data_IF_378577077055
#
_entry.id   IF_378577077055
#
_cell.length_a   1.000
_cell.length_b   1.000
_cell.length_c   1.000
_cell.angle_alpha   90.00
_cell.angle_beta   90.00
_cell.angle_gamma   90.00
#
_symmetry.space_group_name_H-M   'P 1'
#
loop_
_entity.id
_entity.type
_entity.pdbx_description
1 polymer ?
#
# COMPACT_ATOMS: atom_id res chain seq x y z
N UNK A 1 39.54 -55.78 -20.14
CA UNK A 1 39.23 -54.44 -19.62
C UNK A 1 39.03 -53.70 -21.07
N UNK A 2 37.77 -54.30 -21.95
CA UNK A 2 37.61 -53.70 -23.60
C UNK A 2 36.12 -54.27 -23.38
N UNK A 3 35.03 -53.68 -24.18
CA UNK A 3 33.61 -53.63 -24.61
C UNK A 3 32.95 -54.89 -24.89
N UNK A 4 31.88 -54.92 -24.46
CA UNK A 4 30.50 -55.29 -25.27
C UNK A 4 29.41 -55.65 -24.44
N UNK A 5 28.21 -55.32 -25.22
CA UNK A 5 27.40 -54.98 -26.37
C UNK A 5 26.31 -55.37 -26.37
N UNK A 6 25.16 -54.52 -27.48
CA UNK A 6 23.46 -54.71 -27.23
C UNK A 6 23.70 -55.50 -27.28
N UNK A 7 22.15 -56.29 -26.83
CA UNK A 7 21.07 -57.10 -27.04
C UNK A 7 20.08 -56.80 -26.43
N UNK A 8 19.20 -56.53 -27.74
CA UNK A 8 17.39 -56.25 -27.27
C UNK A 8 16.73 -57.17 -27.80
N UNK A 9 15.89 -57.91 -26.70
CA UNK A 9 14.53 -58.38 -27.16
C UNK A 9 13.56 -58.09 -25.46
N UNK A 10 12.82 -57.92 -25.54
CA UNK A 10 11.83 -57.99 -25.93
C UNK A 10 10.65 -58.92 -24.89
N UNK A 11 9.12 -58.24 -24.40
CA UNK A 11 8.57 -58.44 -23.01
C UNK A 11 8.08 -57.62 -22.49
N UNK A 12 7.38 -57.22 -23.22
CA UNK A 12 6.06 -56.15 -22.73
C UNK A 12 5.46 -56.90 -21.42
N UNK A 13 4.91 -56.08 -20.28
CA UNK A 13 4.06 -56.81 -19.82
C UNK A 13 2.97 -55.41 -19.24
N UNK A 14 1.86 -54.90 -19.82
CA UNK A 14 0.95 -53.87 -19.01
C UNK A 14 0.91 -53.20 -17.95
N UNK A 15 0.83 -52.82 -17.47
CA UNK A 15 0.41 -52.70 -16.33
C UNK A 15 -0.47 -51.09 -16.34
N UNK A 16 -1.55 -50.74 -16.97
CA UNK A 16 -2.34 -49.13 -17.21
C UNK A 16 -2.54 -48.58 -15.92
N UNK A 17 -1.82 -48.03 -15.43
CA UNK A 17 -2.45 -46.62 -14.86
C UNK A 17 -2.49 -45.29 -15.63
N UNK A 18 -3.84 -44.63 -15.66
CA UNK A 18 -3.70 -43.30 -16.74
C UNK A 18 -2.94 -42.25 -15.78
N UNK A 19 -2.51 -40.96 -16.71
CA UNK A 19 -1.63 -39.86 -16.06
C UNK A 19 -2.89 -39.22 -16.56
N UNK A 20 -3.58 -38.48 -15.66
CA UNK A 20 -4.79 -37.44 -15.53
C UNK A 20 -3.42 -35.98 -14.65
N UNK A 21 -2.27 -35.87 -14.83
CA UNK A 21 -1.76 -35.04 -14.52
C UNK A 21 -2.07 -33.74 -15.26
N UNK A 22 -3.11 -32.96 -14.49
CA UNK A 22 -3.77 -31.84 -14.83
C UNK A 22 -2.40 -30.57 -14.49
N UNK A 23 -2.34 -29.53 -15.32
CA UNK A 23 -1.13 -28.61 -15.16
C UNK A 23 -1.43 -27.62 -14.08
N UNK A 24 -0.45 -27.81 -13.35
CA UNK A 24 -0.26 -26.72 -12.22
C UNK A 24 0.88 -25.91 -12.51
N UNK A 25 0.75 -24.89 -13.81
CA UNK A 25 1.41 -24.30 -14.80
C UNK A 25 2.63 -23.52 -13.21
N UNK A 26 3.80 -23.98 -13.07
CA UNK A 26 4.49 -23.04 -12.46
C UNK A 26 4.57 -21.30 -13.28
N UNK A 27 3.92 -20.22 -12.33
CA UNK A 27 4.08 -19.20 -12.32
C UNK A 27 5.58 -18.53 -12.47
N UNK A 28 6.31 -17.97 -13.83
CA UNK A 28 7.19 -17.12 -13.79
C UNK A 28 6.73 -15.72 -12.90
N UNK A 29 8.18 -15.25 -11.97
CA UNK A 29 8.06 -14.45 -11.41
C UNK A 29 8.47 -13.36 -12.65
N UNK A 30 7.60 -12.61 -13.66
CA UNK A 30 7.75 -11.74 -14.49
C UNK A 30 6.27 -10.97 -15.34
N UNK A 31 5.81 -10.23 -15.15
CA UNK A 31 4.46 -9.16 -15.73
C UNK A 31 3.28 -10.07 -15.33
N UNK A 32 2.87 -9.84 -14.26
CA UNK A 32 1.21 -9.74 -13.98
C UNK A 32 0.60 -8.53 -14.30
N UNK A 33 -0.31 -8.77 -15.51
CA UNK A 33 -1.25 -8.08 -16.26
C UNK A 33 -1.59 -7.54 -15.22
N UNK A 34 -1.76 -6.56 -14.44
CA UNK A 34 -2.67 -6.11 -13.83
C UNK A 34 -4.18 -6.38 -14.25
N UNK A 35 -5.04 -7.15 -14.05
CA UNK A 35 -6.21 -7.41 -14.60
C UNK A 35 -7.44 -5.91 -13.97
N UNK A 36 -7.46 -5.27 -14.45
CA UNK A 36 -8.35 -4.36 -14.12
C UNK A 36 -9.57 -4.59 -13.97
N UNK A 37 -10.17 -4.41 -12.56
CA UNK A 37 -11.15 -4.73 -12.15
C UNK A 37 -12.68 -3.92 -12.41
N UNK A 38 -13.54 -4.08 -13.83
CA UNK A 38 -14.54 -3.69 -14.29
C UNK A 38 -15.77 -3.64 -13.97
N UNK A 39 -16.00 -4.88 -13.01
CA UNK A 39 -16.94 -5.25 -12.40
C UNK A 39 -17.43 -4.26 -10.91
N UNK A 40 -18.06 -3.37 -10.73
CA UNK A 40 -19.14 -2.70 -9.70
C UNK A 40 -19.54 -4.28 -8.48
N UNK A 41 -19.00 -4.53 -7.69
CA UNK A 41 -19.15 -5.13 -6.32
C UNK A 41 -20.32 -4.32 -5.47
N UNK A 42 -21.32 -4.96 -4.88
CA UNK A 42 -21.53 -3.83 -4.03
C UNK A 42 -21.10 -4.43 -3.16
N UNK A 43 -20.93 -5.75 -2.64
CA UNK A 43 -20.15 -6.04 -1.39
C UNK A 43 -18.70 -6.30 -1.31
N UNK A 44 -18.00 -5.82 -0.11
CA UNK A 44 -16.90 -5.99 0.36
C UNK A 44 -16.69 -7.68 0.82
N UNK A 45 -15.54 -8.64 0.81
CA UNK A 45 -15.52 -9.59 1.39
C UNK A 45 -14.11 -9.73 1.76
N UNK A 46 -14.32 -9.94 2.84
CA UNK A 46 -12.87 -10.70 4.18
C UNK A 46 -12.89 -11.80 4.17
N UNK A 47 -11.38 -12.47 3.51
CA UNK A 47 -11.08 -13.66 4.37
C UNK A 47 -9.66 -13.24 5.19
N UNK A 48 -9.88 -14.30 6.48
CA UNK A 48 -8.59 -14.27 6.87
C UNK A 48 -7.57 -15.07 7.10
N UNK A 49 -6.48 -14.76 7.05
CA UNK A 49 -5.52 -15.52 6.40
C UNK A 49 -4.93 -16.25 8.01
N UNK A 50 -4.89 -17.62 7.99
CA UNK A 50 -3.98 -18.22 8.80
C UNK A 50 -2.55 -17.71 9.13
N UNK A 51 -1.70 -17.82 10.00
CA UNK A 51 -0.67 -17.32 10.49
C UNK A 51 0.49 -17.79 9.37
N UNK A 52 0.40 -19.61 8.78
CA UNK A 52 1.34 -19.61 7.72
C UNK A 52 0.89 -19.31 6.93
N UNK A 53 -0.58 -19.12 6.58
CA UNK A 53 -0.99 -18.26 5.29
C UNK A 53 -0.30 -16.54 4.93
N UNK A 54 -0.18 -15.81 6.07
CA UNK A 54 0.35 -14.81 6.41
C UNK A 54 1.92 -14.88 6.63
N UNK A 55 2.47 -15.62 6.48
CA UNK A 55 3.83 -15.45 6.69
C UNK A 55 4.51 -16.03 4.91
N UNK A 56 3.65 -16.86 3.72
CA UNK A 56 3.82 -16.92 2.66
C UNK A 56 3.70 -16.14 2.42
N UNK A 57 2.52 -15.22 2.45
CA UNK A 57 2.25 -13.57 1.95
C UNK A 57 3.05 -12.29 2.09
N UNK A 58 3.68 -12.56 3.53
CA UNK A 58 4.57 -11.30 3.52
C UNK A 58 5.93 -11.26 2.89
N UNK A 59 6.48 -12.70 2.88
CA UNK A 59 7.85 -13.15 2.01
C UNK A 59 7.76 -13.12 0.50
N UNK A 60 6.62 -12.76 -0.04
CA UNK A 60 6.83 -12.58 -1.25
C UNK A 60 7.25 -11.24 -1.63
N UNK A 61 8.09 -11.15 -2.81
CA UNK A 61 8.53 -9.87 -2.76
C UNK A 61 7.97 -9.38 -4.18
N UNK A 62 7.52 -7.25 -4.08
CA UNK A 62 6.81 -6.86 -4.86
C UNK A 62 7.50 -5.48 -4.90
N UNK A 63 7.27 -4.13 -5.37
CA UNK A 63 7.28 -3.51 -5.85
C UNK A 63 7.54 -2.56 -4.52
N UNK A 64 6.73 -2.48 -3.07
CA UNK A 64 7.52 -2.17 -1.40
C UNK A 64 9.12 -2.88 -1.34
N UNK A 65 9.05 -3.66 -1.17
CA UNK A 65 9.79 -4.53 -0.88
C UNK A 65 11.22 -4.71 -1.50
N UNK A 66 11.17 -4.54 -2.97
CA UNK A 66 12.42 -4.22 -4.04
C UNK A 66 12.72 -2.57 -3.84
N UNK A 67 12.15 -2.06 -3.37
CA UNK A 67 12.93 -0.32 -3.39
C UNK A 67 12.78 -0.27 -1.49
N UNK A 68 13.53 -1.04 -0.33
CA UNK A 68 13.92 -1.12 0.56
C UNK A 68 15.16 -0.52 -0.05
N UNK A 69 15.61 0.85 0.86
CA UNK A 69 16.57 1.60 0.97
C UNK A 69 17.38 0.91 2.39
N UNK A 70 19.06 0.78 1.88
CA UNK A 70 19.87 0.55 3.63
C UNK A 70 19.37 1.22 4.77
N UNK A 71 18.89 2.78 4.76
CA UNK A 71 17.95 3.23 5.77
C UNK A 71 16.57 2.88 6.13
N UNK A 72 15.77 2.46 5.17
CA UNK A 72 14.37 2.08 5.27
C UNK A 72 14.89 0.44 6.37
N UNK A 73 15.68 -0.41 6.27
CA UNK A 73 16.46 -1.63 6.45
C UNK A 73 16.53 -1.26 7.95
N UNK A 74 17.90 -0.79 8.28
CA UNK A 74 18.20 -0.11 9.48
C UNK A 74 17.02 0.61 10.51
N UNK A 75 16.58 1.67 9.86
CA UNK A 75 14.89 2.08 10.89
C UNK A 75 14.40 1.07 11.21
N UNK A 76 13.52 0.36 10.52
CA UNK A 76 12.70 -0.84 10.63
C UNK A 76 13.45 -1.72 11.48
N UNK A 77 14.72 -2.49 11.78
CA UNK A 77 14.84 -3.36 12.68
C UNK A 77 15.22 -2.57 13.43
N UNK A 78 15.33 -1.26 13.92
CA UNK A 78 16.55 -0.39 15.22
C UNK A 78 17.54 -0.71 15.07
N UNK A 79 18.21 -1.25 14.33
CA UNK A 79 19.57 -2.02 14.01
C UNK A 79 20.21 -1.10 12.72
N UNK A 80 21.60 0.04 12.84
CA UNK A 80 22.31 0.19 11.73
C UNK A 80 22.54 -0.88 11.08
N UNK A 81 23.35 -2.01 11.30
CA UNK A 81 23.69 -3.04 10.97
C UNK A 81 22.72 -4.18 10.00
N UNK A 82 21.34 -3.68 10.44
CA UNK A 82 20.76 -4.77 9.79
C UNK A 82 20.69 -5.21 8.23
N UNK A 83 20.04 -6.45 7.86
CA UNK A 83 20.26 -6.85 6.33
C UNK A 83 18.64 -7.06 6.39
N UNK A 84 18.69 -6.96 4.42
CA UNK A 84 17.10 -7.02 4.10
C UNK A 84 16.81 -8.61 5.13
N UNK A 85 17.25 -9.53 5.37
CA UNK A 85 17.04 -10.97 5.78
C UNK A 85 16.58 -10.83 6.96
N UNK A 86 16.94 -9.87 7.54
CA UNK A 86 16.71 -9.36 8.98
C UNK A 86 15.31 -9.11 9.16
N UNK A 87 14.97 -8.03 8.37
CA UNK A 87 13.68 -7.64 8.07
C UNK A 87 12.76 -8.69 7.95
N UNK A 88 13.17 -9.04 7.25
CA UNK A 88 12.05 -10.32 6.29
C UNK A 88 11.54 -10.95 7.65
N UNK A 89 13.16 -11.62 7.94
CA UNK A 89 12.47 -12.61 9.49
C UNK A 89 11.83 -11.89 10.38
N UNK A 90 12.16 -11.04 10.98
CA UNK A 90 11.77 -10.00 11.75
C UNK A 90 9.70 -9.94 11.11
N UNK A 91 9.21 -9.92 10.05
CA UNK A 91 8.28 -9.31 9.46
C UNK A 91 7.47 -10.99 9.66
N UNK A 92 8.26 -11.76 9.45
CA UNK A 92 7.82 -13.63 9.63
C UNK A 92 7.40 -13.71 11.46
N UNK A 93 8.58 -13.21 12.41
CA UNK A 93 8.23 -13.44 13.79
C UNK A 93 7.21 -12.70 14.24
N UNK A 94 7.04 -11.56 13.46
CA UNK A 94 5.68 -10.46 14.22
C UNK A 94 4.12 -11.25 13.24
N UNK A 95 4.19 -12.01 12.55
CA UNK A 95 2.58 -12.91 12.22
C UNK A 95 2.09 -13.51 13.85
N UNK A 96 1.02 -12.83 13.64
CA UNK A 96 0.22 -13.74 14.87
C UNK A 96 -1.60 -14.46 14.36
N UNK A 97 -1.93 -15.20 15.19
CA UNK A 97 -3.31 -16.03 14.60
C UNK A 97 -4.52 -14.99 14.80
N UNK A 98 -5.31 -15.12 14.15
CA UNK A 98 -6.93 -14.37 14.74
C UNK A 98 -7.67 -15.48 15.49
N UNK A 99 -7.88 -14.57 16.61
CA UNK A 99 -8.81 -15.06 17.30
C UNK A 99 -10.56 -15.21 17.18
N UNK A 100 -11.45 -15.86 17.61
CA UNK A 100 -12.83 -16.00 17.01
C UNK A 100 -13.29 -14.84 17.26
N UNK A 101 -13.03 -14.27 18.63
CA UNK A 101 -13.90 -13.16 18.86
C UNK A 101 -13.64 -12.02 17.65
N UNK A 102 -12.49 -11.73 17.54
CA UNK A 102 -12.04 -10.85 16.42
C UNK A 102 -12.42 -10.69 15.03
N UNK A 103 -12.58 -12.56 14.55
CA UNK A 103 -12.99 -12.63 13.61
C UNK A 103 -14.56 -12.51 13.47
N UNK A 104 -15.34 -12.74 14.91
CA UNK A 104 -16.62 -12.21 14.62
C UNK A 104 -16.63 -10.72 14.90
N UNK A 105 -15.81 -9.87 14.96
CA UNK A 105 -15.79 -8.24 14.94
C UNK A 105 -15.57 -7.82 13.12
N UNK A 106 -15.05 -8.57 12.94
CA UNK A 106 -14.71 -8.31 11.29
C UNK A 106 -15.56 -8.54 10.76
N UNK A 107 -16.60 -9.50 10.73
CA UNK A 107 -17.43 -10.05 9.86
C UNK A 107 -19.16 -8.97 10.36
N UNK A 108 -19.09 -8.49 11.48
CA UNK A 108 -19.81 -7.31 11.76
C UNK A 108 -19.16 -5.91 10.99
N UNK A 109 -18.13 -5.81 10.93
CA UNK A 109 -17.49 -4.62 10.31
C UNK A 109 -18.30 -4.73 8.49
N UNK A 110 -17.96 -6.08 8.17
CA UNK A 110 -17.96 -6.43 7.16
C UNK A 110 -19.65 -6.19 6.64
N UNK A 111 -20.31 -6.33 7.26
CA UNK A 111 -21.90 -6.67 7.29
C UNK A 111 -22.26 -5.02 6.92
N UNK A 112 -22.04 -4.39 8.16
CA UNK A 112 -21.64 -2.48 8.31
C UNK A 112 -21.73 -2.19 7.04
N UNK A 113 -20.74 -2.36 6.77
CA UNK A 113 -20.03 -1.78 5.54
C UNK A 113 -20.60 -1.90 4.00
N UNK A 114 -20.98 -3.25 4.16
CA UNK A 114 -21.50 -3.30 2.88
C UNK A 114 -23.31 -3.23 2.82
N UNK A 115 -24.12 -2.84 4.17
CA UNK A 115 -24.82 -2.07 4.85
C UNK A 115 -25.16 -0.57 4.09
N UNK A 116 -24.09 -0.23 4.35
CA UNK A 116 -23.25 1.63 4.06
C UNK A 116 -23.64 1.43 2.83
N UNK A 117 -22.63 0.46 1.89
CA UNK A 117 -22.29 1.06 0.42
C UNK A 117 -24.15 0.77 -0.22
N UNK A 118 -24.64 -0.52 0.14
CA UNK A 118 -26.16 -0.17 -0.07
C UNK A 118 -26.84 1.00 -0.12
N UNK A 119 -26.76 1.41 0.94
CA UNK A 119 -28.00 2.47 1.55
C UNK A 119 -27.38 3.87 1.21
N UNK A 120 -26.26 3.93 0.92
CA UNK A 120 -25.47 5.33 -0.28
C UNK A 120 -25.32 5.27 -1.82
N UNK A 121 -25.42 3.91 -2.22
CA UNK A 121 -25.17 3.32 -3.85
C UNK A 121 -24.20 3.55 -4.14
N UNK A 122 -23.34 3.18 -3.30
CA UNK A 122 -21.59 3.36 -3.93
C UNK A 122 -21.49 2.52 -5.02
N UNK A 123 -20.64 2.58 -5.92
CA UNK A 123 -20.26 1.73 -6.94
C UNK A 123 -18.51 2.16 -6.99
N UNK A 124 -18.18 0.59 -5.83
CA UNK A 124 -16.82 0.87 -6.09
C UNK A 124 -16.68 -0.98 -7.05
N UNK A 125 -15.09 -0.57 -7.13
CA UNK A 125 -14.65 -1.88 -8.06
C UNK A 125 -13.62 -2.62 -6.85
N UNK A 126 -14.16 -3.35 -6.11
CA UNK A 126 -13.57 -4.02 -5.00
C UNK A 126 -13.56 -5.21 -5.57
N UNK A 127 -11.62 -5.78 -5.10
CA UNK A 127 -11.41 -7.10 -5.80
C UNK A 127 -12.37 -8.29 -5.04
N UNK A 128 -12.48 -8.93 -5.69
CA UNK A 128 -13.08 -10.38 -5.30
C UNK A 128 -13.30 -10.76 -3.78
N UNK A 129 -11.85 -10.65 -3.75
CA UNK A 129 -11.58 -10.96 -2.02
C UNK A 129 -10.38 -10.52 -1.42
N UNK A 130 -10.45 -9.58 -0.56
CA UNK A 130 -9.34 -8.95 0.42
C UNK A 130 -9.25 -9.89 1.52
N UNK A 131 -7.80 -9.98 1.87
CA UNK A 131 -7.47 -11.43 2.70
C UNK A 131 -6.27 -10.22 3.77
N UNK A 132 -6.74 -10.51 5.44
CA UNK A 132 -6.55 -9.89 6.46
C UNK A 132 -5.15 -10.55 7.25
N UNK A 133 -4.60 -10.06 7.42
CA UNK A 133 -3.08 -11.11 8.00
C UNK A 133 -3.41 -10.08 9.43
N UNK A 134 -2.92 -10.64 10.19
CA UNK A 134 -2.70 -10.02 11.76
C UNK A 134 -1.64 -10.10 12.09
N UNK A 135 -0.52 -9.05 12.61
CA UNK A 135 0.94 -9.26 12.77
C UNK A 135 0.92 -7.64 13.97
N UNK A 136 2.28 -7.98 14.93
CA UNK A 136 2.75 -6.67 15.73
C UNK A 136 2.89 -5.47 15.75
N UNK A 137 3.05 -5.00 13.99
CA UNK A 137 3.62 -4.48 13.11
C UNK A 137 4.89 -4.05 13.66
N UNK A 138 5.52 -4.33 13.96
CA UNK A 138 7.38 -3.90 14.94
C UNK A 138 7.94 -4.15 13.62
N UNK A 139 7.93 -4.59 12.76
CA UNK A 139 8.69 -4.42 10.89
C UNK A 139 8.11 -3.07 10.42
N UNK A 140 7.17 -2.45 10.73
CA UNK A 140 6.49 -1.33 10.16
C UNK A 140 6.53 -0.19 11.41
N UNK A 141 7.34 -0.02 12.34
CA UNK A 141 7.24 1.00 13.37
C UNK A 141 5.99 0.86 13.95
N UNK A 142 5.50 -0.31 14.05
CA UNK A 142 3.85 0.07 15.30
C UNK A 142 3.16 1.04 14.64
N UNK A 143 2.60 1.06 12.95
CA UNK A 143 1.81 1.11 12.37
C UNK A 143 0.70 0.52 12.61
N UNK A 144 -0.57 0.98 12.37
CA UNK A 144 -2.09 0.21 12.90
C UNK A 144 -2.90 -0.64 12.07
N UNK A 145 -1.85 -0.43 10.27
CA UNK A 145 -2.30 -1.21 9.03
C UNK A 145 -1.45 -0.82 8.06
N UNK A 146 -1.16 -1.38 7.13
CA UNK A 146 -0.77 -1.21 5.62
C UNK A 146 -1.49 -2.27 5.21
N UNK A 147 -1.18 -2.02 3.48
CA UNK A 147 -1.58 -3.00 2.25
C UNK A 147 -0.60 -3.03 1.44
N UNK A 148 -0.52 -4.76 0.90
CA UNK A 148 0.48 -5.25 0.12
C UNK A 148 -0.29 -5.85 -0.97
N UNK A 149 -0.30 -5.93 -2.27
CA UNK A 149 -1.26 -6.85 -3.08
C UNK A 149 -2.68 -6.47 -2.87
N UNK A 150 -3.32 -7.34 -2.59
CA UNK A 150 -4.60 -7.81 -2.19
C UNK A 150 -4.66 -8.03 -1.15
N UNK A 151 -3.92 -7.79 0.30
CA UNK A 151 -3.93 -8.32 1.65
C UNK A 151 -3.84 -7.19 2.23
N UNK A 152 -4.04 -7.06 3.15
CA UNK A 152 -4.15 -5.69 4.65
C UNK A 152 -3.41 -6.65 5.93
N UNK A 153 -2.49 -6.06 6.56
CA UNK A 153 -2.18 -6.23 7.64
C UNK A 153 -2.73 -5.53 8.55
N UNK A 154 -3.19 -6.14 9.93
CA UNK A 154 -3.48 -5.07 10.92
C UNK A 154 -2.75 -5.63 12.09
N UNK A 155 -2.44 -4.66 13.09
CA UNK A 155 -1.61 -4.70 14.57
C UNK A 155 -2.91 -5.49 15.38
N UNK A 156 -2.53 -6.23 15.97
CA UNK A 156 -2.41 -7.45 16.89
C UNK A 156 -3.18 -6.49 17.99
N UNK A 157 -3.60 -5.51 18.23
CA UNK A 157 -4.13 -4.35 19.22
C UNK A 157 -5.17 -4.26 18.76
N UNK A 158 -5.29 -3.89 17.58
CA UNK A 158 -6.25 -3.12 16.54
C UNK A 158 -7.76 -3.37 17.44
N UNK A 159 -8.10 -4.79 17.28
CA UNK A 159 -9.46 -5.06 18.07
C UNK A 159 -9.26 -5.01 19.42
N UNK A 160 -8.48 -4.86 20.58
CA UNK A 160 -8.08 -5.01 21.48
C UNK A 160 -8.26 -3.68 22.39
N UNK A 161 -7.82 -2.12 20.99
CA UNK A 161 -7.85 -1.25 21.75
C UNK A 161 -9.18 -0.17 21.19
N UNK A 162 -9.57 0.80 21.40
CA UNK A 162 -10.81 1.36 20.80
C UNK A 162 -11.96 1.05 20.63
N UNK A 163 -12.97 1.54 19.36
CA UNK A 163 -14.25 1.02 19.08
C UNK A 163 -14.17 0.45 17.48
N UNK A 164 -15.51 0.00 17.61
CA UNK A 164 -15.50 -0.61 16.50
C UNK A 164 -16.06 0.20 15.03
N UNK A 165 -16.16 1.85 15.51
CA UNK A 165 -16.27 3.20 14.73
C UNK A 165 -14.63 3.05 14.08
N UNK A 166 -13.97 3.13 14.73
CA UNK A 166 -12.25 3.20 14.49
C UNK A 166 -11.30 2.10 14.10
N UNK A 167 -11.80 0.84 14.18
CA UNK A 167 -11.65 -0.28 13.73
C UNK A 167 -12.05 0.00 11.87
N UNK A 168 -13.75 0.11 11.93
CA UNK A 168 -13.95 0.06 10.37
C UNK A 168 -13.52 1.39 9.45
N UNK A 169 -13.19 2.48 10.52
CA UNK A 169 -12.18 3.19 9.83
C UNK A 169 -10.95 2.91 9.18
N UNK A 170 -10.49 2.20 10.29
CA UNK A 170 -8.90 1.57 9.93
C UNK A 170 -9.23 0.66 8.21
N UNK A 171 -10.18 -0.23 8.17
CA UNK A 171 -10.11 -1.04 7.14
C UNK A 171 -10.48 -0.63 6.17
N UNK A 172 -11.62 0.64 6.19
CA UNK A 172 -11.76 1.31 5.09
C UNK A 172 -10.71 1.73 4.34
N UNK A 173 -9.47 2.74 5.47
CA UNK A 173 -8.49 3.33 4.89
C UNK A 173 -7.72 2.58 4.44
N UNK A 174 -7.16 0.89 4.79
CA UNK A 174 -6.71 0.65 4.16
C UNK A 174 -6.75 -0.01 3.03
N UNK A 175 -8.42 -0.61 2.85
CA UNK A 175 -9.46 -1.05 1.40
C UNK A 175 -8.96 0.18 0.47
N UNK A 176 -8.53 1.34 1.15
CA UNK A 176 -8.52 2.12 -0.13
C UNK A 176 -6.92 2.07 -0.85
N UNK A 177 -6.04 1.95 -0.06
CA UNK A 177 -4.79 1.23 -1.16
C UNK A 177 -4.70 0.26 -1.92
N UNK A 178 -5.86 -0.29 -1.65
CA UNK A 178 -6.34 -1.81 -2.75
C UNK A 178 -6.94 -1.47 -3.69
N UNK A 179 -7.81 -0.38 -3.96
CA UNK A 179 -8.53 -0.05 -4.91
C UNK A 179 -7.67 1.06 -5.82
N UNK A 180 -6.74 1.54 -5.44
CA UNK A 180 -5.90 2.42 -5.91
C UNK A 180 -4.90 2.02 -6.53
N UNK A 181 -4.23 0.71 -5.82
CA UNK A 181 -3.59 -0.15 -6.45
C UNK A 181 -3.77 -0.90 -7.58
N UNK A 182 -5.06 -1.74 -8.04
CA UNK A 182 -5.80 -2.37 -8.61
C UNK A 182 -6.39 -1.74 -9.96
N UNK A 183 -7.02 -0.83 -9.75
CA UNK A 183 -7.75 0.31 -10.61
C UNK A 183 -7.31 2.01 -11.00
N UNK A 184 -6.44 1.96 -11.64
CA UNK A 184 -5.91 3.21 -12.18
C UNK A 184 -6.79 4.28 -12.00
N UNK A 185 -7.79 4.60 -13.03
CA UNK A 185 -8.69 4.89 -13.42
C UNK A 185 -9.46 5.49 -12.01
N UNK A 186 -9.71 4.54 -10.76
CA UNK A 186 -9.86 4.68 -9.37
C UNK A 186 -8.87 5.74 -8.75
N UNK A 187 -7.76 5.47 -8.91
CA UNK A 187 -6.60 6.42 -8.39
C UNK A 187 -7.08 8.15 -8.86
N UNK A 188 -6.21 7.75 -10.09
CA UNK A 188 -6.78 9.08 -10.92
C UNK A 188 -7.70 10.18 -10.70
N UNK A 189 -9.41 9.55 -10.36
CA UNK A 189 -10.41 9.63 -10.07
C UNK A 189 -10.04 10.45 -8.33
N UNK A 190 -9.47 10.01 -7.66
CA UNK A 190 -9.47 10.04 -6.02
C UNK A 190 -8.62 11.10 -6.09
N UNK A 191 -7.26 11.00 -6.80
CA UNK A 191 -6.37 12.19 -6.23
C UNK A 191 -6.42 13.54 -6.91
N UNK A 192 -7.60 13.40 -7.99
CA UNK A 192 -7.70 14.79 -8.63
C UNK A 192 -9.10 15.43 -7.68
N UNK A 193 -9.39 14.61 -6.52
CA UNK A 193 -10.31 15.13 -5.08
C UNK A 193 -9.33 16.12 -4.49
N UNK A 194 -8.16 15.69 -4.24
CA UNK A 194 -7.49 16.67 -3.96
C UNK A 194 -6.29 17.56 -4.49
N UNK A 195 -6.19 17.72 -5.80
CA UNK A 195 -5.68 18.33 -6.72
C UNK A 195 -4.25 17.85 -6.87
N UNK A 196 -4.46 16.13 -6.91
CA UNK A 196 -3.09 15.89 -7.51
C UNK A 196 -3.01 14.85 -8.72
N UNK A 197 -2.86 14.85 -9.79
CA UNK A 197 -2.40 14.50 -10.71
C UNK A 197 -1.45 13.31 -10.89
N UNK A 198 -1.88 12.31 -12.48
CA UNK A 198 -1.06 10.91 -11.57
C UNK A 198 -0.14 10.66 -13.23
N UNK A 199 0.91 10.64 -12.90
CA UNK A 199 1.77 10.34 -14.47
C UNK A 199 1.47 9.00 -15.16
N UNK A 200 1.66 9.21 -16.88
CA UNK A 200 1.92 7.56 -17.06
C UNK A 200 3.04 7.05 -16.64
N UNK A 201 4.38 7.26 -16.28
CA UNK A 201 4.94 6.59 -15.61
C UNK A 201 5.84 7.28 -14.25
N UNK A 202 6.20 6.06 -13.21
CA UNK A 202 6.94 6.94 -12.23
C UNK A 202 7.50 7.70 -12.33
N UNK A 203 8.27 8.38 -11.29
CA UNK A 203 9.05 9.48 -11.31
C UNK A 203 10.28 9.22 -10.73
N UNK A 204 11.25 9.49 -11.47
CA UNK A 204 12.82 8.70 -11.22
C UNK A 204 13.33 9.61 -10.02
N UNK A 205 13.91 9.43 -9.05
CA UNK A 205 14.50 10.00 -8.04
C UNK A 205 15.84 10.21 -8.63
N UNK A 206 16.72 10.92 -8.31
CA UNK A 206 18.29 11.24 -8.20
C UNK A 206 19.13 10.41 -7.12
N UNK A 207 20.07 9.89 -7.34
CA UNK A 207 20.45 9.01 -5.72
C UNK A 207 20.40 9.85 -4.81
N UNK A 208 20.65 11.20 -4.41
CA UNK A 208 21.19 11.87 -3.31
C UNK A 208 20.16 11.63 -2.28
N UNK A 209 18.54 11.34 -3.05
CA UNK A 209 17.16 11.75 -2.32
C UNK A 209 17.02 9.86 -2.18
N UNK A 210 17.00 9.05 -3.50
CA UNK A 210 16.98 7.71 -3.32
C UNK A 210 17.26 6.71 -2.43
N UNK A 211 18.45 7.26 -1.62
CA UNK A 211 19.43 6.16 -0.89
C UNK A 211 18.65 6.89 0.77
N UNK A 212 18.00 8.28 0.58
CA UNK A 212 17.20 8.88 2.14
C UNK A 212 15.50 8.68 2.37
N UNK A 213 15.33 8.26 0.82
CA UNK A 213 13.83 8.13 0.60
C UNK A 213 13.71 7.05 1.75
N UNK A 214 12.17 7.29 2.60
CA UNK A 214 11.16 6.10 3.43
C UNK A 214 10.46 5.72 2.23
N UNK A 215 9.98 4.19 1.92
CA UNK A 215 9.23 3.63 1.81
C UNK A 215 8.15 3.71 2.90
N UNK A 216 6.30 3.76 1.90
CA UNK A 216 5.50 3.56 2.23
C UNK A 216 5.07 1.93 1.26
N UNK A 217 4.41 1.11 2.45
CA UNK A 217 4.16 0.22 1.83
C UNK A 217 2.44 0.00 1.18
N UNK A 218 1.90 1.03 1.59
CA UNK A 218 0.46 1.96 1.07
C UNK A 218 0.29 2.07 -0.61
N UNK A 219 2.05 2.87 -1.04
CA UNK A 219 2.07 3.48 -2.36
C UNK A 219 2.63 2.34 -3.10
N UNK A 220 1.83 2.09 -4.04
CA UNK A 220 1.43 0.92 -5.39
C UNK A 220 3.14 1.81 -6.25
N UNK A 221 2.56 2.94 -6.57
CA UNK A 221 3.54 3.38 -8.02
C UNK A 221 3.91 5.08 -6.93
N UNK A 222 5.13 5.36 -7.50
CA UNK A 222 5.28 6.99 -7.07
C UNK A 222 5.04 7.61 -8.47
N UNK A 223 4.10 8.02 -8.70
CA UNK A 223 3.73 8.72 -9.96
C UNK A 223 3.00 10.09 -9.76
N UNK A 224 2.80 10.44 -8.67
CA UNK A 224 1.74 11.44 -8.56
C UNK A 224 2.43 13.15 -8.13
N UNK A 225 1.98 14.22 -8.35
CA UNK A 225 2.45 15.43 -8.35
C UNK A 225 0.80 16.50 -8.52
N UNK A 226 1.67 17.14 -7.46
CA UNK A 226 0.32 18.79 -7.63
C UNK A 226 1.10 19.87 -7.82
N UNK A 227 0.16 20.52 -8.52
CA UNK A 227 0.81 21.88 -8.79
C UNK A 227 0.71 22.87 -7.49
N UNK A 228 1.93 23.46 -6.89
CA UNK A 228 1.75 24.18 -5.49
C UNK A 228 2.16 25.63 -5.80
N UNK A 229 2.14 26.42 -5.31
CA UNK A 229 2.44 28.01 -5.00
C UNK A 229 3.33 27.56 -3.88
N UNK A 230 4.95 28.09 -4.60
CA UNK A 230 6.14 28.58 -3.73
C UNK A 230 6.74 29.74 -4.12
N UNK A 231 6.97 30.60 -3.18
CA UNK A 231 7.35 31.61 -3.32
C UNK A 231 6.80 32.75 -4.34
N UNK A 232 5.47 32.22 -4.20
CA UNK A 232 4.60 33.27 -4.96
C UNK A 232 4.50 32.72 -6.51
N UNK A 233 4.97 31.15 -6.74
CA UNK A 233 5.27 30.87 -8.57
C UNK A 233 4.85 29.31 -8.35
N UNK A 234 3.89 29.37 -9.22
CA UNK A 234 3.34 27.63 -9.28
C UNK A 234 4.44 26.86 -9.92
N UNK A 235 5.03 25.58 -9.12
CA UNK A 235 5.80 24.75 -9.10
C UNK A 235 4.85 23.33 -8.97
N UNK A 236 5.32 22.29 -10.32
CA UNK A 236 4.74 20.80 -10.10
C UNK A 236 5.64 20.01 -8.77
N UNK A 237 5.37 19.77 -7.86
CA UNK A 237 6.27 19.12 -6.84
C UNK A 237 5.62 17.51 -6.86
N UNK A 238 6.23 16.46 -6.76
CA UNK A 238 5.61 15.53 -5.77
C UNK A 238 6.27 15.48 -4.38
N UNK A 239 4.91 14.83 -3.73
CA UNK A 239 5.54 14.55 -2.40
C UNK A 239 6.75 13.34 -1.88
N UNK A 240 7.61 13.68 -0.81
CA UNK A 240 8.55 12.55 -0.03
C UNK A 240 8.51 12.22 0.42
N UNK A 241 8.43 11.05 1.69
CA UNK A 241 9.06 10.69 2.89
C UNK A 241 10.17 10.01 2.88
N UNK A 242 11.20 11.18 3.78
CA UNK A 242 12.70 10.75 3.79
C UNK A 242 13.09 11.21 5.58
N UNK A 243 14.53 10.40 5.37
CA UNK A 243 15.21 10.70 6.52
C UNK A 243 16.47 11.74 6.03
N UNK A 244 16.34 12.62 6.72
CA UNK A 244 17.32 14.30 6.71
C UNK A 244 18.57 13.72 7.59
N UNK A 245 19.42 12.36 8.01
CA UNK A 245 20.39 12.05 8.59
C UNK A 245 20.34 10.41 8.82
N UNK A 246 21.51 9.92 8.39
CA UNK A 246 21.26 8.04 8.45
C UNK A 246 20.95 7.75 10.23
N UNK A 247 20.56 6.43 9.79
CA UNK A 247 20.04 5.97 10.66
C UNK A 247 20.95 5.72 11.84
N UNK A 248 21.21 6.10 13.45
CA UNK A 248 22.04 5.20 14.33
C UNK A 248 21.32 4.26 15.35
N UNK A 249 20.03 5.31 15.81
CA UNK A 249 19.60 4.95 17.30
C UNK A 249 18.06 5.39 17.26
N UNK A 250 17.32 4.78 18.13
CA UNK A 250 15.95 5.12 18.40
C UNK A 250 14.81 4.81 17.24
N UNK A 251 13.75 5.22 17.45
CA UNK A 251 12.67 4.99 17.00
C UNK A 251 12.57 5.35 15.33
N UNK A 252 11.94 4.53 14.23
CA UNK A 252 11.89 4.98 13.33
C UNK A 252 11.14 6.21 12.42
N UNK A 253 9.87 6.13 13.50
CA UNK A 253 9.19 7.69 13.00
C UNK A 253 9.91 9.22 13.82
N UNK A 254 11.03 8.97 14.07
CA UNK A 254 11.82 9.80 14.65
C UNK A 254 12.81 10.62 13.28
N UNK A 255 12.81 9.58 12.53
CA UNK A 255 13.38 10.04 11.04
C UNK A 255 13.06 10.55 9.86
N UNK A 256 11.03 10.19 10.28
CA UNK A 256 10.71 11.09 9.36
C UNK A 256 10.27 12.16 8.72
N UNK A 257 10.42 12.38 7.53
CA UNK A 257 10.58 13.81 7.22
C UNK A 257 9.68 14.06 6.18
N UNK A 258 9.22 15.06 5.41
CA UNK A 258 7.58 15.25 4.55
C UNK A 258 8.43 16.06 4.15
N UNK A 259 8.49 16.22 2.79
CA UNK A 259 8.49 16.96 1.95
C UNK A 259 7.87 17.26 0.47
N UNK A 260 7.98 18.55 -0.63
CA UNK A 260 7.86 18.64 -1.56
C UNK A 260 8.98 18.31 -2.76
N UNK A 261 9.51 18.19 -3.42
CA UNK A 261 10.54 17.72 -4.64
C UNK A 261 9.45 18.44 -5.63
N UNK A 262 9.80 20.04 -6.06
CA UNK A 262 9.89 20.51 -7.46
C UNK A 262 9.90 19.23 -8.97
N UNK A 263 9.29 19.57 -10.23
CA UNK A 263 9.34 19.13 -11.19
C UNK A 263 9.80 20.03 -11.87
N UNK A 264 10.97 19.74 -12.97
CA UNK A 264 11.19 20.16 -13.98
C UNK A 264 9.50 19.94 -15.57
N UNK A 265 10.12 21.07 -16.37
CA UNK A 265 8.96 20.53 -17.36
C UNK A 265 8.86 19.22 -17.85
N UNK A 266 9.53 18.46 -17.79
CA UNK A 266 10.25 17.10 -18.07
C UNK A 266 9.74 15.85 -16.74
N UNK A 267 9.13 16.58 -15.92
CA UNK A 267 8.54 15.81 -14.48
C UNK A 267 9.78 15.70 -13.79
N UNK A 268 11.27 15.98 -14.01
CA UNK A 268 12.11 15.25 -13.84
C UNK A 268 12.29 16.39 -12.36
N UNK A 269 12.90 15.46 -10.62
CA UNK A 269 13.34 16.54 -9.87
C UNK A 269 14.45 17.57 -10.18
N UNK A 270 14.18 18.64 -9.77
CA UNK A 270 14.37 19.71 -9.60
C UNK A 270 15.93 19.75 -8.64
N UNK A 271 17.28 20.29 -9.25
CA UNK A 271 18.17 19.98 -7.94
C UNK A 271 18.97 21.52 -8.22
N UNK A 272 19.69 20.90 -7.57
CA UNK A 272 20.72 23.05 -7.05
C UNK A 272 22.23 22.55 -6.70
N UNK A 273 22.81 22.74 -7.66
CA UNK A 273 24.37 22.41 -6.97
C UNK A 273 24.40 20.80 -6.71
N UNK A 274 24.12 20.05 -7.37
CA UNK A 274 24.09 18.74 -7.26
C UNK A 274 23.23 17.74 -6.33
N UNK A 275 22.27 19.04 -5.61
CA UNK A 275 21.38 18.37 -4.39
C UNK A 275 20.19 18.71 -5.05
N UNK A 276 19.09 17.55 -4.71
CA UNK A 276 17.78 17.59 -5.11
C UNK A 276 16.97 18.65 -4.18
N UNK A 277 16.39 19.73 -4.61
CA UNK A 277 15.49 20.55 -4.16
C UNK A 277 14.88 20.07 -3.29
N UNK A 278 14.33 20.27 -1.96
CA UNK A 278 12.93 19.88 -1.37
C UNK A 278 12.72 20.57 -0.30
N UNK A 279 10.94 21.60 -0.53
CA UNK A 279 10.69 22.02 0.49
C UNK A 279 10.10 21.52 1.53
N UNK A 280 10.08 22.48 2.54
CA UNK A 280 8.97 21.89 3.68
C UNK A 280 7.41 22.03 2.98
N UNK A 281 6.63 21.39 4.04
CA UNK A 281 4.91 21.37 3.54
C UNK A 281 4.46 23.06 3.40
N UNK A 282 5.04 23.53 4.24
CA UNK A 282 4.47 24.82 4.86
C UNK A 282 5.11 25.74 3.87
N UNK A 283 5.80 25.83 2.87
CA UNK A 283 5.94 26.74 1.60
C UNK A 283 5.32 26.65 0.96
N UNK A 284 4.64 25.41 0.55
CA UNK A 284 3.43 25.94 -0.82
C UNK A 284 2.17 26.56 0.13
N UNK A 285 1.97 27.55 -0.07
CA UNK A 285 0.92 28.27 0.45
C UNK A 285 -0.16 27.97 0.27
N UNK A 286 -0.74 26.85 -0.52
CA UNK A 286 -1.87 26.54 -1.22
C UNK A 286 -1.73 25.22 -0.64
N UNK A 287 -1.34 24.56 -0.09
CA UNK A 287 -1.00 23.48 0.31
C UNK A 287 -2.28 22.45 0.68
N UNK A 288 -2.75 23.28 1.91
CA UNK A 288 -4.32 22.79 3.06
C UNK A 288 -5.01 23.31 2.14
N UNK A 289 -5.47 23.96 1.23
CA UNK A 289 -6.34 24.67 0.18
C UNK A 289 -6.42 23.34 -0.67
N UNK A 290 -5.67 22.94 -1.30
CA UNK A 290 -6.03 21.42 -2.17
C UNK A 290 -6.29 20.06 -1.22
N UNK A 291 -5.67 20.07 -0.09
CA UNK A 291 -5.35 18.72 0.29
C UNK A 291 -6.47 18.69 1.40
N UNK A 292 -7.18 19.90 1.77
CA UNK A 292 -8.21 19.77 2.63
C UNK A 292 -7.83 20.01 4.29
N UNK A 293 -8.25 19.97 5.24
CA UNK A 293 -7.86 20.15 6.88
C UNK A 293 -8.40 18.61 7.64
N UNK A 294 -9.00 18.14 7.25
CA UNK A 294 -9.69 16.68 7.36
C UNK A 294 -8.83 16.13 8.30
N UNK A 295 -8.04 16.20 8.67
CA UNK A 295 -6.76 15.10 8.89
C UNK A 295 -5.36 15.67 9.69
N UNK A 296 -5.08 15.38 10.57
CA UNK A 296 -4.00 15.83 11.76
C UNK A 296 -2.36 15.65 11.15
N UNK A 297 -2.39 14.88 10.48
CA UNK A 297 -1.16 14.24 10.01
C UNK A 297 -0.74 14.17 8.33
N UNK A 298 -0.14 14.66 7.67
CA UNK A 298 -0.04 14.37 6.38
C UNK A 298 1.72 13.93 5.66
N UNK A 299 1.53 12.79 5.53
CA UNK A 299 2.93 11.97 4.80
C UNK A 299 3.22 11.78 3.72
N UNK A 300 1.96 11.65 2.72
CA UNK A 300 1.80 11.05 1.46
C UNK A 300 0.84 11.35 0.70
N UNK A 301 -0.09 11.83 -0.38
CA UNK A 301 -1.57 11.93 -1.15
C UNK A 301 -2.30 10.82 -0.85
N UNK A 302 -1.74 9.70 -0.79
CA UNK A 302 -2.00 8.30 -1.35
C UNK A 302 -3.28 8.16 0.72
N UNK A 303 -2.04 8.29 1.57
CA UNK A 303 -2.76 8.52 2.75
C UNK A 303 -3.73 9.76 3.23
N UNK A 304 -3.42 10.71 2.39
CA UNK A 304 -4.30 12.25 2.60
C UNK A 304 -5.95 11.63 2.05
N UNK A 305 -5.72 10.58 0.84
CA UNK A 305 -6.98 10.70 0.18
C UNK A 305 -7.19 9.11 0.96
N UNK A 306 -6.81 8.17 1.31
CA UNK A 306 -7.52 7.12 2.13
C UNK A 306 -8.17 7.52 3.55
N UNK A 307 -7.68 8.52 3.89
CA UNK A 307 -8.33 9.26 5.21
C UNK A 307 -9.75 9.92 4.40
N UNK A 308 -9.52 10.80 4.02
CA UNK A 308 -10.31 11.46 3.43
C UNK A 308 -11.69 10.37 2.76
N UNK A 309 -11.12 9.35 1.88
CA UNK A 309 -12.14 8.02 1.37
C UNK A 309 -12.53 7.04 2.71
N UNK A 310 -12.15 7.14 3.38
CA UNK A 310 -12.88 6.59 4.94
C UNK A 310 -14.28 7.11 5.61
N UNK A 311 -13.59 9.05 5.70
CA UNK A 311 -14.66 9.96 5.66
C UNK A 311 -15.83 10.05 5.42
N UNK A 312 -15.37 9.87 3.97
CA UNK A 312 -16.60 10.27 2.99
C UNK A 312 -17.78 9.07 2.81
N UNK A 313 -17.10 7.56 2.82
CA UNK A 313 -17.60 6.41 2.80
C UNK A 313 -18.37 6.08 3.98
N UNK A 314 -17.64 6.55 4.91
CA UNK A 314 -18.45 6.02 6.37
C UNK A 314 -19.51 7.76 7.10
N UNK A 315 -19.69 8.45 6.39
CA UNK A 315 -20.33 10.07 6.04
C UNK A 315 -20.02 10.50 7.37
N UNK A 316 -19.11 10.31 7.74
CA UNK A 316 -18.19 11.27 9.31
C UNK A 316 -18.85 12.62 9.51
N UNK A 317 -19.74 12.85 10.69
CA UNK A 317 -20.34 14.77 10.61
C UNK A 317 -18.84 15.04 10.64
N UNK A 318 -19.24 16.44 11.10
CA UNK A 318 -18.51 17.26 11.40
C UNK A 318 -16.96 17.64 10.64
N UNK A 319 -17.14 17.12 9.35
CA UNK A 319 -15.18 17.27 9.32
C UNK A 319 -14.93 19.23 8.74
N UNK A 320 -13.97 19.52 8.55
CA UNK A 320 -13.78 20.80 8.63
C UNK A 320 -13.57 21.20 7.10
N UNK A 321 -13.17 20.06 6.31
CA UNK A 321 -13.43 20.37 5.16
C UNK A 321 -14.49 19.55 4.01
N UNK A 322 -15.89 19.78 4.72
CA UNK A 322 -16.81 19.28 4.11
C UNK A 322 -17.05 19.28 2.61
N UNK A 323 -16.69 20.22 1.82
CA UNK A 323 -16.56 20.18 0.57
C UNK A 323 -16.42 19.26 -0.07
N UNK A 324 -14.76 18.41 0.11
CA UNK A 324 -13.96 17.91 0.08
C UNK A 324 -14.19 16.10 0.19
N UNK A 325 -15.46 15.75 1.69
CA UNK A 325 -16.21 14.35 1.79
C UNK A 325 -17.13 14.78 0.84
N UNK A 326 -18.06 15.79 0.51
CA UNK A 326 -19.03 15.65 -0.92
C UNK A 326 -18.37 15.56 -1.69
N UNK A 327 -17.44 15.99 -2.52
CA UNK A 327 -16.68 15.59 -3.45
C UNK A 327 -16.31 13.77 -4.10
N UNK A 328 -15.45 13.53 -2.49
CA UNK A 328 -15.78 12.58 -2.52
C UNK A 328 -16.30 11.39 -2.59
N UNK A 329 -17.71 11.69 -2.00
CA UNK A 329 -18.82 11.02 -2.00
C UNK A 329 -19.81 10.98 -3.30
N UNK A 330 -19.81 11.75 -3.92
CA UNK A 330 -20.10 12.25 -5.19
C UNK A 330 -19.29 11.26 -6.38
N UNK A 331 -17.53 11.06 -6.23
CA UNK A 331 -17.16 10.05 -7.18
C UNK A 331 -17.65 8.55 -6.65
N UNK A 332 -17.89 8.20 -5.18
CA UNK A 332 -17.77 6.87 -4.87
C UNK A 332 -19.11 6.35 -5.68
N UNK A 333 -20.00 7.27 -5.95
CA UNK A 333 -21.67 6.91 -6.86
C UNK A 333 -21.73 7.08 -8.44
N UNK A 334 -20.05 6.95 -9.27
CA UNK A 334 -19.78 7.03 -10.35
C UNK A 334 -19.15 5.99 -10.90
#
# INVERSE_FOLDING_TARGET
MIKQGVMLIGGLLLFVISPLVEKVGAMSPGNTVLQEVTAHVDTIDFRLASAEEAKRLIVVEDHYTRNWTPFDIAARLENPEGKREDLVSLAIGEVREWTPREAQQIERIRKSLNDTIRKYGYRIPFPKEIVLVKTTMKDEGGAGGYTRSNWIALTDVTFQRGNEQSHTRLLVHEIFHILTRFNPGFKKKMYGAIEFNILPKEIELPEDIRECRISNPDVSRWDSYATFTIDGKPQNCTMVIYANRPYTVGKFYQYINVGLIPLDKAFKPVRENGKTVIYPLQKAADFFDKVGRNIGYVIDPEEVMANNFAIAMLNNPNVKTSGLQKKVQELLKK
#
